data_IF_303508985997
#
_entry.id   IF_303508985997
#
_cell.length_a   1.000
_cell.length_b   1.000
_cell.length_c   1.000
_cell.angle_alpha   90.00
_cell.angle_beta   90.00
_cell.angle_gamma   90.00
#
_symmetry.space_group_name_H-M   'P 1'
#
loop_
_entity.id
_entity.type
_entity.pdbx_description
1 polymer ?
#
# COMPACT_ATOMS: atom_id res chain seq x y z
N UNK A 1 36.57 61.02 -12.12
CA UNK A 1 36.60 61.45 -13.43
C UNK A 1 35.75 60.28 -14.71
N UNK A 2 34.68 60.48 -14.83
CA UNK A 2 34.03 60.65 -16.16
C UNK A 2 33.15 58.97 -16.46
N UNK A 3 32.49 58.89 -17.11
CA UNK A 3 31.53 59.50 -17.54
C UNK A 3 29.82 58.32 -17.74
N UNK A 4 28.87 58.98 -17.45
CA UNK A 4 27.90 58.72 -17.79
C UNK A 4 27.42 58.28 -19.17
N UNK A 5 26.67 57.46 -19.25
CA UNK A 5 25.68 57.32 -21.16
C UNK A 5 24.39 56.73 -20.23
N UNK A 6 23.28 57.32 -20.49
CA UNK A 6 22.02 56.58 -20.61
C UNK A 6 21.94 56.57 -22.05
N UNK A 7 21.24 55.42 -22.26
CA UNK A 7 20.42 55.82 -23.80
C UNK A 7 18.71 55.07 -23.21
N UNK A 8 17.51 55.53 -23.08
CA UNK A 8 16.06 55.60 -23.44
C UNK A 8 16.16 55.39 -25.26
N UNK A 9 15.40 54.39 -24.79
CA UNK A 9 13.71 54.32 -25.75
C UNK A 9 13.32 53.36 -25.83
N UNK A 10 12.08 52.25 -26.09
CA UNK A 10 11.05 52.94 -26.45
C UNK A 10 9.76 51.89 -26.12
N UNK A 11 9.18 52.34 -25.84
CA UNK A 11 7.81 51.28 -26.39
C UNK A 11 6.60 51.61 -27.33
N UNK A 12 5.82 51.12 -27.90
CA UNK A 12 4.85 50.81 -28.59
C UNK A 12 3.60 50.24 -27.91
N UNK A 13 2.63 50.24 -27.40
CA UNK A 13 1.52 51.00 -27.80
C UNK A 13 0.62 49.83 -28.73
N UNK A 14 -0.31 49.57 -27.83
CA UNK A 14 -2.30 49.48 -28.77
C UNK A 14 -2.28 49.08 -29.79
N UNK A 15 -3.07 47.90 -29.87
CA UNK A 15 -4.48 47.91 -30.91
C UNK A 15 -5.32 46.95 -30.95
N UNK A 16 -5.94 46.45 -29.69
CA UNK A 16 -7.16 46.02 -30.16
C UNK A 16 -7.76 45.28 -32.00
N UNK A 17 -8.28 44.03 -31.22
CA UNK A 17 -10.14 44.36 -32.44
C UNK A 17 -10.43 42.91 -31.66
N UNK A 18 -11.96 43.39 -31.21
CA UNK A 18 -13.01 42.76 -30.83
C UNK A 18 -13.40 42.28 -32.56
N UNK A 19 -13.79 40.89 -32.77
CA UNK A 19 -14.74 40.45 -33.69
C UNK A 19 -15.49 40.03 -32.93
N UNK A 20 -16.97 39.82 -32.40
CA UNK A 20 -17.72 39.52 -32.28
C UNK A 20 -18.77 39.13 -33.53
N UNK A 21 -19.08 37.52 -33.65
CA UNK A 21 -20.15 37.67 -34.70
C UNK A 21 -20.81 36.21 -34.20
N UNK A 22 -22.24 37.15 -33.97
CA UNK A 22 -23.36 36.10 -33.73
C UNK A 22 -23.95 35.61 -35.08
N UNK A 23 -25.08 34.77 -35.03
CA UNK A 23 -25.95 34.63 -35.74
C UNK A 23 -25.57 32.90 -36.86
N UNK A 24 -26.71 32.18 -36.83
CA UNK A 24 -28.20 32.34 -36.97
C UNK A 24 -28.76 31.14 -36.72
N UNK A 25 -30.03 30.46 -36.09
CA UNK A 25 -30.63 29.66 -36.17
C UNK A 25 -31.44 29.44 -37.47
N UNK A 26 -31.24 28.00 -38.01
CA UNK A 26 -32.34 27.75 -39.09
C UNK A 26 -32.67 26.10 -39.16
N UNK A 27 -34.15 26.57 -38.64
CA UNK A 27 -35.02 25.86 -38.50
C UNK A 27 -35.61 25.53 -39.89
N UNK A 28 -35.32 24.08 -39.86
CA UNK A 28 -35.95 23.32 -41.28
C UNK A 28 -36.58 22.40 -41.10
N UNK A 29 -37.90 22.33 -41.21
CA UNK A 29 -38.80 21.19 -40.69
C UNK A 29 -39.06 20.65 -42.25
N UNK A 30 -38.60 19.42 -42.55
CA UNK A 30 -39.68 18.79 -43.81
C UNK A 30 -39.83 16.96 -43.53
N UNK A 31 -40.77 16.92 -43.20
CA UNK A 31 -41.73 15.49 -43.54
C UNK A 31 -40.79 13.97 -43.75
N UNK A 32 -41.66 13.37 -42.64
CA UNK A 32 -41.95 11.57 -43.21
C UNK A 32 -41.47 11.01 -43.84
N UNK A 33 -40.77 9.50 -44.07
CA UNK A 33 -41.09 8.57 -44.58
C UNK A 33 -40.50 7.44 -43.60
N UNK A 34 -42.17 6.25 -43.53
CA UNK A 34 -41.50 5.35 -42.61
C UNK A 34 -41.30 4.44 -43.59
N UNK A 35 -40.23 3.55 -42.79
CA UNK A 35 -40.31 2.58 -42.71
C UNK A 35 -39.06 1.70 -41.81
N UNK A 36 -40.17 0.62 -41.93
CA UNK A 36 -39.85 -0.32 -40.70
C UNK A 36 -38.50 -0.62 -40.10
N UNK A 37 -37.72 0.14 -38.81
CA UNK A 37 -37.10 -0.35 -37.74
C UNK A 37 -37.19 -1.51 -37.35
N UNK A 38 -37.05 -3.12 -37.72
CA UNK A 38 -36.60 -4.44 -37.56
C UNK A 38 -36.02 -4.48 -35.87
N UNK A 39 -36.78 -4.62 -34.56
CA UNK A 39 -36.28 -4.73 -33.68
C UNK A 39 -35.16 -5.63 -33.33
N UNK A 40 -33.72 -4.82 -33.16
CA UNK A 40 -32.88 -6.07 -32.53
C UNK A 40 -33.14 -5.91 -31.21
N UNK A 41 -33.90 -7.54 -30.57
CA UNK A 41 -34.04 -7.56 -29.44
C UNK A 41 -32.17 -7.65 -28.91
N UNK A 42 -32.30 -6.51 -27.77
CA UNK A 42 -30.61 -6.79 -27.10
C UNK A 42 -30.64 -8.19 -27.32
N UNK A 43 -28.98 -8.69 -26.85
CA UNK A 43 -28.92 -10.21 -26.23
C UNK A 43 -28.65 -10.34 -24.95
N UNK A 44 -28.99 -11.07 -24.13
CA UNK A 44 -28.60 -11.52 -22.71
C UNK A 44 -27.64 -11.54 -22.66
N UNK A 45 -27.43 -10.27 -21.45
CA UNK A 45 -26.41 -9.91 -20.51
C UNK A 45 -25.72 -11.23 -20.23
N UNK A 46 -24.62 -11.10 -20.44
CA UNK A 46 -23.93 -12.23 -19.72
C UNK A 46 -23.97 -12.56 -18.65
N UNK A 47 -24.22 -14.06 -17.49
CA UNK A 47 -24.50 -13.73 -16.02
C UNK A 47 -23.20 -12.85 -15.82
N UNK A 48 -23.54 -12.03 -14.94
CA UNK A 48 -22.33 -11.65 -13.83
C UNK A 48 -21.56 -12.74 -13.31
N UNK A 49 -20.57 -13.15 -13.55
CA UNK A 49 -19.99 -13.88 -12.52
C UNK A 49 -19.78 -13.94 -11.41
N UNK A 50 -20.33 -14.41 -10.49
CA UNK A 50 -20.58 -14.88 -8.86
C UNK A 50 -19.64 -14.82 -8.20
N UNK A 51 -18.92 -13.11 -7.81
CA UNK A 51 -18.06 -13.01 -7.29
C UNK A 51 -18.52 -13.43 -5.89
N UNK A 52 -19.39 -13.99 -5.29
CA UNK A 52 -19.96 -14.63 -4.15
C UNK A 52 -18.36 -15.48 -3.60
N UNK A 53 -17.14 -14.99 -3.07
CA UNK A 53 -16.23 -16.15 -2.34
C UNK A 53 -17.16 -16.83 -1.46
N UNK A 54 -16.78 -17.86 -1.58
CA UNK A 54 -17.54 -19.10 -0.25
C UNK A 54 -17.31 -18.44 1.00
N UNK A 55 -18.34 -18.35 1.80
CA UNK A 55 -18.80 -17.32 2.73
C UNK A 55 -17.55 -18.73 4.23
N UNK A 56 -17.03 -17.43 4.47
CA UNK A 56 -15.72 -18.23 5.51
C UNK A 56 -16.77 -18.51 6.77
N UNK A 57 -16.91 -20.00 6.91
CA UNK A 57 -17.39 -20.57 8.14
C UNK A 57 -16.00 -20.54 9.08
N UNK A 58 -16.38 -19.37 9.82
CA UNK A 58 -15.79 -19.39 11.58
C UNK A 58 -15.55 -20.46 12.68
N UNK A 59 -14.65 -20.62 13.15
CA UNK A 59 -14.86 -21.08 14.44
C UNK A 59 -15.54 -20.41 15.66
N UNK A 60 -16.54 -20.51 16.26
CA UNK A 60 -17.59 -19.72 16.82
C UNK A 60 -16.60 -19.27 18.53
N UNK A 61 -15.69 -19.59 18.69
CA UNK A 61 -15.33 -18.88 19.93
C UNK A 61 -13.65 -18.75 19.39
N UNK A 62 -12.95 -17.03 19.31
CA UNK A 62 -11.59 -17.34 19.45
C UNK A 62 -11.59 -16.42 20.74
N UNK A 63 -12.23 -16.22 21.91
CA UNK A 63 -11.92 -15.89 22.62
C UNK A 63 -11.67 -13.93 22.71
N UNK A 64 -11.53 -13.09 23.73
CA UNK A 64 -11.05 -12.15 23.60
C UNK A 64 -10.14 -11.31 22.64
N UNK A 65 -10.40 -9.96 21.96
CA UNK A 65 -10.24 -9.53 21.23
C UNK A 65 -8.42 -9.51 21.27
N UNK A 66 -7.22 -9.27 20.23
CA UNK A 66 -6.13 -9.34 20.54
C UNK A 66 -5.62 -7.75 21.17
N UNK A 67 -4.80 -7.67 22.05
CA UNK A 67 -4.26 -6.28 22.51
C UNK A 67 -3.57 -5.72 21.35
N UNK A 68 -3.36 -4.80 21.81
CA UNK A 68 -2.77 -3.71 20.02
C UNK A 68 -2.43 -2.22 20.83
N UNK A 69 -1.15 -2.10 20.83
CA UNK A 69 -0.72 -0.62 21.50
C UNK A 69 -0.51 0.27 20.75
N UNK A 70 -1.89 1.21 20.30
CA UNK A 70 -1.67 2.55 19.15
C UNK A 70 -0.69 3.18 19.21
N UNK A 71 -0.74 3.59 20.90
CA UNK A 71 0.10 4.38 21.45
C UNK A 71 1.17 4.28 21.02
N UNK A 72 2.08 3.19 21.62
CA UNK A 72 3.15 2.62 21.44
C UNK A 72 3.55 2.89 19.66
N UNK A 73 2.82 2.26 18.97
CA UNK A 73 2.60 2.35 17.04
C UNK A 73 3.09 3.84 17.08
N UNK A 74 2.40 4.26 17.42
CA UNK A 74 2.55 5.98 17.14
C UNK A 74 3.71 6.66 17.65
N UNK A 75 4.22 5.75 18.83
CA UNK A 75 5.51 6.86 19.38
C UNK A 75 6.87 6.12 17.95
N UNK A 76 6.53 4.91 17.63
CA UNK A 76 7.74 3.96 16.74
C UNK A 76 7.53 5.05 15.59
N UNK A 77 6.41 5.03 14.76
CA UNK A 77 6.05 6.15 13.69
C UNK A 77 6.88 7.41 13.72
N UNK A 78 6.57 8.01 14.81
CA UNK A 78 7.11 9.27 15.51
C UNK A 78 9.08 9.44 15.43
N UNK A 79 9.20 8.41 15.64
CA UNK A 79 10.50 8.10 15.72
C UNK A 79 11.29 7.89 14.24
N UNK A 80 10.56 7.37 13.56
CA UNK A 80 10.63 6.46 12.60
C UNK A 80 11.01 8.22 11.65
N UNK A 81 10.08 8.88 11.28
CA UNK A 81 9.46 10.05 10.76
C UNK A 81 10.96 11.33 10.93
N UNK A 82 11.12 11.34 12.13
CA UNK A 82 12.20 11.84 13.04
C UNK A 82 13.88 12.23 11.98
N UNK A 83 13.87 11.02 11.50
CA UNK A 83 15.46 10.66 10.33
C UNK A 83 14.73 11.47 9.20
N UNK A 84 14.08 11.87 8.66
CA UNK A 84 13.20 12.49 7.58
C UNK A 84 13.32 11.89 6.40
N UNK A 85 13.28 11.88 5.44
CA UNK A 85 13.41 11.16 3.38
C UNK A 85 14.32 10.41 4.27
N UNK A 86 13.91 8.47 3.99
CA UNK A 86 14.95 7.90 3.61
C UNK A 86 14.94 7.21 2.72
N UNK A 87 15.16 7.76 0.83
CA UNK A 87 15.53 6.94 -0.08
C UNK A 87 16.43 5.99 0.16
N UNK A 88 15.75 5.22 -0.53
CA UNK A 88 16.98 3.44 -0.91
C UNK A 88 18.41 4.74 -0.95
N UNK A 89 19.68 3.81 -0.27
CA UNK A 89 21.05 4.20 0.02
C UNK A 89 21.09 5.16 0.45
N UNK A 90 20.27 6.35 1.15
CA UNK A 90 20.24 7.23 1.95
C UNK A 90 20.91 7.23 3.10
N UNK A 91 21.68 8.27 4.19
CA UNK A 91 21.70 8.15 5.36
C UNK A 91 20.61 8.05 5.95
N UNK A 92 19.54 8.34 6.17
CA UNK A 92 18.84 8.09 7.14
C UNK A 92 18.19 7.09 6.37
N UNK A 93 17.94 6.57 5.90
CA UNK A 93 17.25 5.07 5.51
C UNK A 93 18.36 4.08 6.30
N UNK A 94 19.58 4.18 6.30
CA UNK A 94 20.47 3.49 7.42
C UNK A 94 20.04 3.59 8.72
N UNK A 95 19.60 4.44 8.81
CA UNK A 95 19.18 4.78 10.53
C UNK A 95 18.08 4.07 10.93
N UNK A 96 17.07 3.88 9.64
CA UNK A 96 16.10 3.70 10.04
C UNK A 96 15.98 2.03 10.08
N UNK A 97 16.83 1.10 9.22
CA UNK A 97 17.10 -0.27 9.19
C UNK A 97 17.54 -0.34 10.90
N UNK A 98 19.09 0.72 11.16
CA UNK A 98 19.43 0.39 12.39
C UNK A 98 18.39 0.31 13.24
N UNK A 99 17.58 1.41 13.69
CA UNK A 99 16.03 1.88 14.44
C UNK A 99 15.23 -0.02 14.69
N UNK A 100 14.71 -0.29 13.53
CA UNK A 100 14.11 -1.49 13.26
C UNK A 100 14.71 -2.88 14.16
N UNK A 101 16.19 -2.45 13.68
CA UNK A 101 16.69 -3.95 14.30
C UNK A 101 16.87 -3.77 15.47
N UNK A 102 17.49 -2.49 16.27
CA UNK A 102 17.80 -1.97 17.44
C UNK A 102 16.06 -2.35 17.80
N UNK A 103 15.05 -2.77 17.15
CA UNK A 103 13.22 -2.92 18.07
C UNK A 103 13.57 -4.53 18.03
N UNK A 104 14.12 -4.87 17.30
CA UNK A 104 13.70 -6.23 17.28
C UNK A 104 14.98 -7.16 17.96
N UNK A 105 15.81 -6.27 18.71
CA UNK A 105 17.28 -7.06 19.58
C UNK A 105 16.79 -8.21 20.63
N UNK A 106 16.66 -9.43 20.25
CA UNK A 106 16.54 -10.52 20.95
C UNK A 106 15.49 -11.22 20.19
N UNK A 107 14.79 -10.88 19.28
CA UNK A 107 13.96 -11.86 18.51
C UNK A 107 14.82 -12.47 17.26
N UNK A 108 14.27 -13.06 16.86
CA UNK A 108 15.11 -14.18 15.56
C UNK A 108 14.92 -13.59 14.36
N UNK A 109 16.08 -12.73 14.02
CA UNK A 109 15.67 -12.03 12.75
C UNK A 109 16.67 -12.87 11.62
N UNK A 110 16.13 -12.54 10.09
CA UNK A 110 17.26 -12.90 9.14
C UNK A 110 17.02 -11.97 8.22
N UNK A 111 18.31 -11.97 7.70
CA UNK A 111 18.56 -10.38 7.08
C UNK A 111 18.94 -10.47 5.77
N UNK A 112 18.10 -9.79 4.84
CA UNK A 112 18.31 -10.35 3.51
C UNK A 112 18.90 -9.20 2.69
N UNK A 113 20.12 -9.61 2.14
CA UNK A 113 20.93 -8.07 1.72
C UNK A 113 21.14 -8.77 0.26
N UNK A 114 20.85 -7.82 -0.65
CA UNK A 114 21.70 -7.66 -2.01
C UNK A 114 21.68 -6.53 -3.06
N UNK A 115 22.20 -6.55 -3.82
CA UNK A 115 22.15 -5.27 -4.35
C UNK A 115 21.12 -5.19 -5.65
N UNK A 116 20.41 -4.50 -6.01
CA UNK A 116 19.77 -3.84 -6.67
C UNK A 116 20.12 -2.94 -7.53
N UNK A 117 20.14 -3.60 -9.17
CA UNK A 117 20.62 -2.74 -10.64
C UNK A 117 19.30 -1.76 -11.19
N UNK A 118 19.34 -0.48 -10.33
CA UNK A 118 18.40 0.52 -10.89
C UNK A 118 18.43 1.40 -11.32
N UNK A 119 17.20 1.79 -12.21
CA UNK A 119 18.03 3.19 -13.27
C UNK A 119 18.62 4.10 -12.79
N UNK A 120 18.76 4.74 -11.39
CA UNK A 120 19.92 5.13 -10.79
C UNK A 120 20.89 4.73 -10.40
N UNK A 121 21.40 3.90 -10.54
CA UNK A 121 22.73 2.73 -10.26
C UNK A 121 22.24 1.10 -9.38
N UNK A 122 23.44 1.17 -8.73
CA UNK A 122 22.92 -0.01 -7.94
C UNK A 122 23.45 0.18 -6.35
N UNK A 123 22.09 -0.45 -6.27
CA UNK A 123 22.08 -0.07 -4.42
C UNK A 123 22.08 -1.36 -3.54
N UNK A 124 22.57 -1.26 -2.59
CA UNK A 124 22.17 -2.41 -1.61
C UNK A 124 21.01 -2.27 -0.78
N UNK A 125 19.94 -2.84 -1.02
CA UNK A 125 18.57 -3.13 -0.29
C UNK A 125 18.93 -4.44 0.63
N UNK A 126 18.15 -4.22 2.03
CA UNK A 126 17.99 -5.00 3.42
C UNK A 126 16.38 -5.00 3.16
N UNK A 127 15.99 -6.50 3.33
CA UNK A 127 14.92 -6.74 3.68
C UNK A 127 15.13 -7.21 5.09
N UNK A 128 14.11 -7.27 6.19
CA UNK A 128 14.53 -7.55 7.31
C UNK A 128 13.40 -8.64 7.87
N UNK A 129 13.86 -9.40 8.25
CA UNK A 129 12.36 -10.55 8.35
C UNK A 129 12.57 -11.04 10.09
N UNK A 130 11.86 -10.76 11.09
CA UNK A 130 11.35 -11.66 12.27
C UNK A 130 10.68 -12.49 12.18
N UNK A 131 10.96 -13.11 12.79
CA UNK A 131 10.40 -14.50 12.55
C UNK A 131 9.92 -15.28 14.10
N UNK A 132 8.11 -15.57 14.52
CA UNK A 132 7.76 -16.00 15.10
C UNK A 132 7.60 -17.33 15.02
N UNK A 133 7.63 -18.07 16.02
CA UNK A 133 7.57 -19.71 15.55
C UNK A 133 6.10 -20.15 16.00
N UNK A 134 5.70 -20.75 15.52
CA UNK A 134 4.27 -21.41 15.75
C UNK A 134 4.17 -22.83 15.33
N UNK A 135 3.61 -23.75 15.73
CA UNK A 135 3.22 -25.27 15.94
C UNK A 135 2.87 -25.87 15.15
N UNK A 136 1.93 -25.35 14.10
CA UNK A 136 1.40 -25.56 12.79
C UNK A 136 2.27 -25.66 11.03
N UNK A 137 2.11 -26.16 10.69
CA UNK A 137 3.41 -26.23 9.24
C UNK A 137 2.56 -25.15 8.09
N UNK A 138 3.71 -24.43 8.14
CA UNK A 138 3.44 -22.78 7.37
C UNK A 138 3.16 -21.59 8.24
N UNK A 139 2.98 -20.71 7.48
CA UNK A 139 3.59 -19.52 7.65
C UNK A 139 2.87 -18.58 7.13
N UNK A 140 2.58 -17.58 7.99
CA UNK A 140 1.39 -16.05 7.60
C UNK A 140 2.86 -15.44 7.64
N UNK A 141 2.65 -14.40 6.33
CA UNK A 141 3.96 -13.19 6.45
C UNK A 141 3.15 -12.05 6.83
N UNK A 142 3.51 -10.85 7.44
CA UNK A 142 3.02 -9.52 7.28
C UNK A 142 3.75 -8.10 7.25
N UNK A 143 3.51 -7.84 5.96
CA UNK A 143 5.24 -7.31 5.23
C UNK A 143 4.52 -5.57 4.85
N UNK A 144 5.59 -4.93 5.27
CA UNK A 144 5.18 -3.45 4.71
C UNK A 144 6.57 -3.02 4.72
N UNK A 145 6.80 -1.63 3.38
CA UNK A 145 8.27 -1.54 3.11
C UNK A 145 8.42 -0.47 3.99
N UNK A 146 9.74 0.10 4.19
CA UNK A 146 9.97 1.47 5.20
C UNK A 146 10.94 2.50 4.40
N UNK A 147 11.44 2.20 3.08
CA UNK A 147 12.36 3.46 2.47
C UNK A 147 10.76 4.37 2.33
N UNK A 148 11.45 5.79 1.68
CA UNK A 148 10.70 6.41 0.96
C UNK A 148 10.76 6.83 -0.59
N UNK A 149 9.84 7.56 -0.92
CA UNK A 149 10.12 7.77 -3.03
C UNK A 149 11.50 8.24 -2.68
N UNK A 150 12.31 7.96 -3.93
CA UNK A 150 13.61 8.56 -4.53
C UNK A 150 13.60 9.83 -4.73
N UNK A 151 12.69 9.77 -6.11
CA UNK A 151 12.62 11.18 -6.94
C UNK A 151 11.97 12.13 -5.64
N UNK A 152 11.40 11.90 -4.54
CA UNK A 152 11.33 13.04 -3.32
C UNK A 152 12.64 13.24 -2.22
N UNK A 153 13.56 12.30 -2.82
CA UNK A 153 14.81 12.29 -1.99
C UNK A 153 15.52 13.84 -1.25
N UNK A 154 14.95 15.32 -2.55
CA UNK A 154 15.74 16.24 -1.88
C UNK A 154 14.43 17.26 -1.24
N UNK A 155 13.07 16.68 -0.73
CA UNK A 155 12.36 17.72 -0.33
C UNK A 155 12.30 17.49 1.08
N UNK A 156 10.99 17.87 1.53
CA UNK A 156 10.36 17.75 2.87
C UNK A 156 9.77 16.20 3.03
N UNK A 157 9.65 15.55 1.69
CA UNK A 157 8.64 14.27 1.78
C UNK A 157 9.60 13.18 2.75
N UNK A 158 8.47 13.13 4.26
CA UNK A 158 8.93 12.26 4.99
C UNK A 158 8.52 10.67 4.89
N UNK A 159 7.41 10.00 3.75
CA UNK A 159 6.17 9.33 4.53
C UNK A 159 6.16 8.48 5.79
N UNK A 160 5.21 9.62 6.03
CA UNK A 160 4.33 9.25 7.49
C UNK A 160 3.40 8.19 7.41
N UNK A 161 2.69 8.45 6.46
CA UNK A 161 1.84 7.26 6.32
C UNK A 161 2.30 5.90 5.45
N UNK A 162 2.97 6.82 4.41
CA UNK A 162 4.24 6.13 3.08
C UNK A 162 5.32 5.10 4.05
N UNK A 163 4.97 3.77 3.82
CA UNK A 163 6.18 3.03 4.43
C UNK A 163 6.57 2.86 6.41
N UNK A 164 6.02 4.62 6.66
CA UNK A 164 5.92 5.37 8.31
C UNK A 164 5.01 4.55 8.66
N UNK A 165 3.83 4.29 8.61
CA UNK A 165 2.66 3.70 9.39
C UNK A 165 2.49 2.28 9.53
N UNK A 166 3.12 1.68 8.63
CA UNK A 166 2.82 0.25 8.33
C UNK A 166 4.47 0.00 9.18
N UNK A 167 5.39 0.08 8.80
CA UNK A 167 6.51 -0.27 9.81
C UNK A 167 6.44 -0.16 11.02
N UNK A 168 5.90 1.37 11.66
CA UNK A 168 5.66 1.22 12.83
C UNK A 168 4.44 0.01 13.43
N UNK A 169 3.59 -0.06 12.68
CA UNK A 169 2.40 -0.84 12.83
C UNK A 169 2.90 -2.33 13.21
N UNK A 170 4.01 -2.72 12.13
CA UNK A 170 4.93 -4.15 12.33
C UNK A 170 5.87 -4.00 13.74
N UNK A 171 6.34 -3.54 14.20
CA UNK A 171 6.87 -3.04 15.45
C UNK A 171 6.17 -3.44 16.42
N UNK A 172 4.92 -2.78 16.79
CA UNK A 172 3.85 -2.99 17.56
C UNK A 172 3.57 -4.66 17.58
N UNK A 173 3.01 -5.72 16.26
CA UNK A 173 3.26 -6.54 16.01
C UNK A 173 3.91 -7.81 16.48
N UNK A 174 5.36 -7.20 16.14
CA UNK A 174 6.34 -7.72 16.52
C UNK A 174 6.44 -7.80 18.60
N UNK A 175 5.98 -6.70 19.21
CA UNK A 175 5.49 -6.77 20.47
C UNK A 175 4.80 -7.44 21.52
N UNK A 176 3.50 -7.80 20.26
CA UNK A 176 2.40 -8.41 20.71
C UNK A 176 2.85 -10.12 20.57
N UNK A 177 3.78 -10.48 19.91
CA UNK A 177 3.94 -11.94 19.28
C UNK A 177 5.19 -12.26 20.14
N UNK A 178 6.25 -10.86 20.66
CA UNK A 178 7.52 -11.52 21.49
C UNK A 178 7.13 -12.31 23.07
N UNK A 179 7.76 -13.58 22.62
CA UNK A 179 7.46 -14.66 23.73
C UNK A 179 6.35 -14.86 24.10
N UNK A 180 5.46 -15.39 23.06
CA UNK A 180 4.14 -15.68 23.44
C UNK A 180 3.92 -16.78 22.48
N UNK A 181 3.94 -18.46 23.43
CA UNK A 181 3.61 -19.63 22.42
C UNK A 181 2.97 -19.26 21.46
N UNK A 182 2.61 -19.76 20.15
CA UNK A 182 1.66 -20.00 19.04
C UNK A 182 1.38 -21.24 18.85
N UNK A 183 0.51 -21.97 19.09
CA UNK A 183 -0.42 -22.87 18.58
C UNK A 183 -0.61 -23.30 16.76
N UNK A 184 -0.85 -21.85 16.73
CA UNK A 184 -0.89 -21.52 15.01
C UNK A 184 0.12 -21.44 14.04
N UNK A 185 -0.23 -21.22 12.55
CA UNK A 185 1.23 -21.20 12.09
C UNK A 185 2.24 -20.13 12.48
N UNK A 186 3.44 -20.25 11.56
CA UNK A 186 4.49 -19.22 11.96
C UNK A 186 3.87 -17.77 11.65
N UNK A 187 4.42 -16.52 12.05
CA UNK A 187 4.07 -15.26 11.75
C UNK A 187 5.89 -14.93 11.84
N UNK A 188 5.79 -14.42 9.68
CA UNK A 188 6.93 -13.73 9.51
C UNK A 188 6.42 -12.09 8.98
N UNK A 189 7.55 -11.46 10.06
CA UNK A 189 7.41 -9.59 9.83
C UNK A 189 8.34 -9.41 8.91
N UNK A 190 8.13 -8.62 7.65
CA UNK A 190 9.07 -8.46 6.60
C UNK A 190 8.67 -6.95 6.93
N UNK A 191 9.88 -6.16 7.13
CA UNK A 191 10.25 -5.28 6.81
C UNK A 191 11.24 -4.55 5.36
N UNK A 192 10.23 -4.50 4.39
CA UNK A 192 11.02 -4.66 3.20
C UNK A 192 11.30 -3.53 2.62
N UNK A 193 12.52 -3.52 1.64
CA UNK A 193 13.23 -2.42 1.10
C UNK A 193 13.20 -1.92 -0.38
N UNK A 194 13.33 -1.27 -0.57
CA UNK A 194 13.43 -0.78 -2.46
C UNK A 194 11.90 -1.39 -3.04
N UNK A 195 10.94 -0.60 -1.84
CA UNK A 195 9.36 -0.44 -2.77
C UNK A 195 9.44 0.00 -4.02
N UNK A 196 9.63 1.46 -3.45
CA UNK A 196 9.29 2.81 -3.98
C UNK A 196 10.28 2.65 -5.26
N UNK A 197 9.42 3.82 -6.41
CA UNK A 197 9.96 3.98 -7.94
C UNK A 197 11.47 4.73 -7.18
N UNK A 198 12.08 4.33 -8.46
CA UNK A 198 13.60 5.22 -8.59
C UNK A 198 13.37 6.49 -9.54
N UNK A 199 12.60 6.33 -10.45
CA UNK A 199 12.44 7.54 -11.17
C UNK A 199 10.96 8.18 -11.10
N UNK A 200 11.11 9.70 -11.43
CA UNK A 200 9.59 9.86 -11.77
C UNK A 200 8.67 9.41 -12.66
N UNK A 201 7.51 9.02 -12.35
CA UNK A 201 6.67 8.19 -12.97
C UNK A 201 6.46 9.36 -14.03
N UNK A 202 6.53 10.27 -14.42
CA UNK A 202 6.25 11.57 -15.36
C UNK A 202 4.83 12.01 -15.38
N UNK A 203 3.96 11.51 -14.41
CA UNK A 203 3.10 11.87 -14.49
C UNK A 203 2.83 13.66 -13.74
N UNK A 204 3.94 14.43 -13.08
CA UNK A 204 4.00 15.45 -11.99
C UNK A 204 3.33 15.50 -10.92
N UNK A 205 3.51 14.50 -10.22
CA UNK A 205 2.90 14.30 -8.94
C UNK A 205 1.27 13.70 -8.77
N UNK A 206 0.45 13.25 -10.13
CA UNK A 206 -0.69 12.55 -9.94
C UNK A 206 -0.01 10.98 -10.05
N UNK A 207 -1.16 10.27 -9.39
CA UNK A 207 -1.12 9.18 -9.91
C UNK A 207 -1.70 8.76 -10.51
N UNK A 208 -0.88 8.38 -11.99
CA UNK A 208 -1.19 7.99 -13.43
C UNK A 208 -0.43 6.64 -13.20
N UNK A 209 -0.83 5.39 -12.88
CA UNK A 209 -0.58 4.28 -13.69
C UNK A 209 0.82 3.94 -13.08
N UNK A 210 1.23 3.74 -11.49
CA UNK A 210 2.53 2.71 -11.61
C UNK A 210 2.82 2.08 -12.31
N UNK A 211 3.14 2.30 -13.44
CA UNK A 211 4.03 1.39 -14.34
C UNK A 211 5.31 0.42 -13.42
N UNK A 212 4.69 -0.51 -12.87
CA UNK A 212 5.30 -2.17 -12.23
C UNK A 212 6.41 -2.30 -13.24
N UNK A 213 6.33 -2.04 -14.29
CA UNK A 213 7.23 -2.82 -15.48
C UNK A 213 8.67 -2.57 -14.71
N UNK A 214 9.34 -2.00 -14.47
CA UNK A 214 10.80 -2.27 -13.84
C UNK A 214 11.76 -1.19 -12.90
N UNK A 215 10.74 -0.67 -12.06
CA UNK A 215 11.37 0.34 -11.71
C UNK A 215 10.83 0.58 -10.08
N UNK A 216 10.36 -0.30 -9.40
CA UNK A 216 9.82 -0.26 -8.02
C UNK A 216 9.73 -1.97 -7.34
N UNK A 217 9.29 -2.18 -6.34
CA UNK A 217 9.07 -3.39 -5.45
C UNK A 217 10.73 -4.35 -5.57
N UNK A 218 11.81 -3.81 -5.65
CA UNK A 218 12.89 -4.81 -5.50
C UNK A 218 13.19 -5.72 -4.54
N UNK A 219 12.53 -5.03 -3.25
CA UNK A 219 13.00 -5.86 -2.14
C UNK A 219 12.33 -7.37 -1.77
N UNK A 220 10.88 -6.93 -2.27
CA UNK A 220 9.69 -7.84 -2.59
C UNK A 220 10.00 -9.33 -3.45
N UNK A 221 10.47 -8.62 -4.40
CA UNK A 221 10.70 -9.53 -5.76
C UNK A 221 12.11 -10.13 -5.88
N UNK A 222 13.02 -9.63 -5.21
CA UNK A 222 14.05 -10.41 -4.75
C UNK A 222 13.32 -11.60 -3.73
N UNK A 223 12.99 -11.19 -3.00
CA UNK A 223 12.62 -11.52 -2.04
C UNK A 223 11.84 -13.11 -2.42
N UNK A 224 10.35 -12.76 -3.15
CA UNK A 224 9.67 -13.69 -3.48
C UNK A 224 10.87 -15.23 -4.74
N UNK A 225 11.63 -14.72 -5.10
CA UNK A 225 12.36 -15.18 -6.01
C UNK A 225 13.34 -16.12 -5.39
N UNK A 226 13.81 -15.41 -4.49
CA UNK A 226 14.66 -16.47 -3.27
C UNK A 226 13.89 -17.62 -2.51
N UNK A 227 12.66 -17.13 -1.95
CA UNK A 227 11.80 -17.96 -1.29
C UNK A 227 11.07 -19.08 -2.33
N UNK A 228 11.29 -18.80 -3.82
CA UNK A 228 10.78 -19.79 -4.52
C UNK A 228 11.83 -20.65 -4.73
N UNK A 229 13.13 -20.52 -5.29
CA UNK A 229 13.64 -21.26 -5.11
C UNK A 229 14.24 -22.35 -4.09
N UNK A 230 14.26 -21.55 -2.66
CA UNK A 230 14.85 -22.15 -1.69
C UNK A 230 13.49 -23.15 -1.03
N UNK A 231 12.48 -23.49 -1.73
CA UNK A 231 10.98 -24.00 -1.35
C UNK A 231 10.23 -23.65 -0.16
N UNK A 232 10.68 -22.27 0.74
CA UNK A 232 9.82 -21.30 1.57
C UNK A 232 8.69 -20.83 1.25
N UNK A 233 8.23 -20.50 -0.40
CA UNK A 233 7.21 -19.78 -0.62
C UNK A 233 6.08 -21.22 -0.54
N UNK A 234 6.27 -22.34 -0.51
CA UNK A 234 5.46 -23.22 -0.53
C UNK A 234 4.42 -23.51 0.68
N UNK A 235 5.30 -23.05 2.04
CA UNK A 235 4.96 -23.25 3.29
C UNK A 235 4.35 -21.50 3.34
N UNK A 236 4.11 -20.55 2.81
CA UNK A 236 3.18 -19.57 2.88
C UNK A 236 1.97 -20.15 2.86
N UNK A 237 1.02 -19.58 3.68
CA UNK A 237 -0.21 -19.87 3.81
C UNK A 237 -1.42 -18.36 3.65
N UNK A 238 -0.38 -17.31 3.61
CA UNK A 238 -1.23 -16.36 3.44
C UNK A 238 -0.04 -15.42 3.77
N UNK A 239 0.04 -14.24 2.77
CA UNK A 239 0.79 -12.77 2.72
C UNK A 239 -0.51 -11.74 2.99
N UNK A 240 0.03 -10.81 3.99
CA UNK A 240 -0.85 -9.70 4.21
C UNK A 240 -0.05 -8.36 4.32
N UNK A 241 -0.12 -7.76 3.02
CA UNK A 241 0.35 -6.03 3.53
C UNK A 241 -0.48 -5.58 3.71
N UNK A 242 0.44 -4.31 4.59
CA UNK A 242 0.00 -3.03 5.17
C UNK A 242 0.80 -1.85 4.52
N UNK A 243 0.04 -0.82 3.87
CA UNK A 243 0.91 0.23 3.24
C UNK A 243 -0.46 1.04 3.42
N UNK A 244 0.05 2.33 3.85
CA UNK A 244 -0.70 3.50 4.02
C UNK A 244 -1.59 3.62 5.13
N UNK A 245 -1.75 2.49 5.96
CA UNK A 245 -2.25 2.48 7.27
C UNK A 245 -2.92 3.75 8.08
N UNK A 246 -2.44 4.81 7.97
CA UNK A 246 -2.21 5.60 9.59
C UNK A 246 -3.35 6.76 9.28
N UNK A 247 -3.60 7.20 8.09
CA UNK A 247 -4.77 7.97 7.70
C UNK A 247 -6.06 8.21 8.58
N UNK A 248 -6.33 9.49 9.35
CA UNK A 248 -7.38 9.38 10.71
C UNK A 248 -8.29 9.82 10.03
N UNK A 249 -8.99 9.68 8.42
CA UNK A 249 -9.75 9.23 8.23
C UNK A 249 -9.87 8.00 7.23
N UNK A 250 -9.36 6.97 8.29
CA UNK A 250 -8.83 5.61 7.47
C UNK A 250 -10.18 5.03 7.06
N UNK A 251 -9.90 4.32 5.34
CA UNK A 251 -10.83 3.78 4.73
C UNK A 251 -9.83 2.74 3.61
N UNK A 252 -9.97 1.26 4.56
CA UNK A 252 -8.94 0.21 3.44
C UNK A 252 -9.89 0.13 2.36
N UNK A 253 -9.05 0.07 1.20
CA UNK A 253 -9.94 -0.63 -0.29
C UNK A 253 -9.75 -1.67 -0.06
N UNK A 254 -10.44 -2.25 -0.96
CA UNK A 254 -11.05 -3.37 -1.48
C UNK A 254 -9.89 -3.97 -2.60
N UNK A 255 -8.80 -4.16 -2.85
CA UNK A 255 -8.03 -4.52 -3.91
C UNK A 255 -8.15 -5.61 -4.63
N UNK A 256 -8.58 -5.56 -5.87
CA UNK A 256 -8.97 -6.28 -7.09
C UNK A 256 -7.76 -7.05 -7.05
N UNK A 257 -6.52 -7.16 -7.29
CA UNK A 257 -5.21 -7.66 -7.00
C UNK A 257 -5.52 -8.70 -6.14
N UNK A 258 -5.89 -8.65 -4.89
CA UNK A 258 -5.51 -9.17 -4.16
C UNK A 258 -6.22 -10.79 -4.11
N UNK A 259 -6.03 -11.55 -3.00
CA UNK A 259 -7.01 -13.11 -2.98
C UNK A 259 -8.00 -12.90 -2.47
N UNK A 260 -9.63 -12.93 -3.38
CA UNK A 260 -11.39 -13.04 -2.43
C UNK A 260 -10.92 -13.87 -0.84
N UNK A 261 -10.63 -14.38 -0.67
CA UNK A 261 -10.91 -15.70 -0.04
C UNK A 261 -10.22 -14.75 1.54
N UNK A 262 -9.22 -14.12 1.20
CA UNK A 262 -8.13 -13.78 2.25
C UNK A 262 -8.70 -12.47 2.78
N UNK A 263 -8.97 -11.74 1.64
CA UNK A 263 -9.81 -10.29 2.26
C UNK A 263 -11.34 -10.59 2.96
N UNK A 264 -11.82 -11.74 2.64
CA UNK A 264 -12.81 -11.77 3.35
C UNK A 264 -13.02 -12.15 4.64
N UNK A 265 -11.82 -13.04 4.95
CA UNK A 265 -11.27 -13.20 6.45
C UNK A 265 -10.48 -11.92 7.09
N UNK A 266 -10.25 -11.01 6.39
CA UNK A 266 -9.66 -9.12 6.85
C UNK A 266 -11.36 -8.49 7.39
N UNK A 267 -12.23 -8.88 6.31
CA UNK A 267 -13.07 -8.19 6.69
C UNK A 267 -14.42 -9.45 7.87
N UNK A 268 -14.02 -9.97 7.90
CA UNK A 268 -14.97 -10.66 9.00
C UNK A 268 -14.13 -10.62 10.19
N UNK A 269 -12.91 -10.64 10.09
CA UNK A 269 -11.97 -9.96 11.86
C UNK A 269 -11.99 -8.57 11.49
N UNK A 270 -12.57 -7.45 10.78
CA UNK A 270 -12.81 -6.39 10.89
C UNK A 270 -14.54 -5.82 11.85
N UNK A 271 -15.38 -7.16 11.41
CA UNK A 271 -16.66 -7.29 11.67
C UNK A 271 -16.51 -7.64 12.91
N UNK A 272 -15.84 -8.92 13.79
CA UNK A 272 -15.82 -9.14 14.95
C UNK A 272 -14.99 -7.82 15.63
N UNK A 273 -14.35 -7.41 15.68
CA UNK A 273 -14.04 -5.94 15.96
C UNK A 273 -14.80 -4.87 16.35
N UNK A 274 -16.07 -4.73 15.08
CA UNK A 274 -16.62 -3.37 15.24
C UNK A 274 -16.31 -2.64 14.47
N UNK A 275 -15.37 -2.64 13.88
CA UNK A 275 -14.31 -2.08 12.83
C UNK A 275 -14.70 -2.02 11.29
N UNK A 276 -15.91 -2.96 10.88
CA UNK A 276 -16.21 -3.05 9.65
C UNK A 276 -16.42 -1.84 8.17
N UNK A 277 -16.72 -0.71 9.02
CA UNK A 277 -17.10 0.31 8.29
C UNK A 277 -15.68 0.96 7.44
N UNK A 278 -14.56 0.71 8.51
CA UNK A 278 -13.36 1.14 7.57
C UNK A 278 -12.54 0.24 6.56
N UNK A 279 -13.19 -0.84 6.42
CA UNK A 279 -13.06 -1.66 5.49
C UNK A 279 -13.88 -2.29 4.12
N UNK A 280 -13.09 -1.96 2.97
CA UNK A 280 -13.69 -2.58 1.56
C UNK A 280 -14.74 -1.96 0.85
N UNK A 281 -15.16 -0.46 1.58
CA UNK A 281 -15.85 0.53 1.55
C UNK A 281 -15.99 1.06 -0.62
N UNK A 282 -14.79 0.55 -0.83
CA UNK A 282 -14.38 1.08 -2.26
C UNK A 282 -13.74 -0.01 -3.19
N UNK A 283 -13.30 -0.10 -4.44
CA UNK A 283 -12.91 -1.25 -4.95
C UNK A 283 -11.65 -0.19 -5.07
N UNK A 284 -10.23 -0.87 -5.53
CA UNK A 284 -9.32 -0.40 -6.15
C UNK A 284 -8.09 -1.01 -6.66
N UNK A 285 -7.31 -1.35 -7.52
CA UNK A 285 -6.71 -2.03 -8.31
C UNK A 285 -5.55 -1.66 -7.88
N UNK A 286 -4.63 -1.94 -6.87
CA UNK A 286 -3.34 -1.70 -6.56
C UNK A 286 -2.37 -2.42 -6.68
N UNK A 287 -1.41 -2.28 -6.94
CA UNK A 287 0.06 -2.33 -7.76
C UNK A 287 1.35 -2.53 -6.22
N UNK A 288 1.53 -3.71 -5.63
CA UNK A 288 1.85 -3.28 -4.10
C UNK A 288 3.09 -4.79 -4.55
N UNK A 289 3.57 -4.68 -2.65
CA UNK A 289 4.83 -5.68 -2.39
C UNK A 289 3.90 -6.60 -2.67
N UNK A 290 2.93 -6.96 -2.60
CA UNK A 290 1.75 -8.29 -2.31
C UNK A 290 1.90 -9.10 -3.99
N UNK A 291 2.01 -8.52 -5.31
CA UNK A 291 2.29 -8.62 -6.68
C UNK A 291 2.96 -9.99 -7.13
N UNK A 292 4.34 -9.84 -6.37
CA UNK A 292 5.36 -10.27 -6.64
C UNK A 292 5.16 -12.32 -6.29
N UNK A 293 4.81 -12.11 -5.02
CA UNK A 293 3.85 -12.97 -4.69
C UNK A 293 2.92 -14.04 -4.85
N UNK A 294 1.94 -13.24 -5.10
CA UNK A 294 0.21 -13.21 -5.61
C UNK A 294 1.03 -13.73 -7.14
N UNK A 295 1.87 -13.41 -7.71
CA UNK A 295 1.97 -14.23 -9.29
C UNK A 295 2.58 -15.41 -9.30
N UNK A 296 2.97 -15.64 -8.23
CA UNK A 296 4.10 -17.30 -7.72
C UNK A 296 2.76 -18.07 -6.86
N UNK A 297 1.57 -17.97 -6.95
CA UNK A 297 0.50 -18.53 -6.35
C UNK A 297 0.42 -18.33 -4.88
N UNK A 298 1.06 -17.47 -4.07
CA UNK A 298 0.57 -16.98 -2.68
C UNK A 298 -0.66 -16.46 -2.63
N UNK A 299 -1.35 -16.54 -1.77
CA UNK A 299 -2.77 -15.90 -1.00
C UNK A 299 -2.20 -14.64 -1.13
N UNK A 300 -2.92 -13.82 -1.18
CA UNK A 300 -2.46 -12.47 -0.89
C UNK A 300 -3.50 -11.21 -0.60
N UNK A 301 -3.53 -10.48 0.90
CA UNK A 301 -4.08 -9.33 0.92
C UNK A 301 -3.46 -8.30 0.83
N UNK A 302 -3.37 -6.89 0.32
CA UNK A 302 -3.17 -5.44 0.60
C UNK A 302 -3.98 -5.27 1.81
N UNK A 303 -3.97 -4.13 2.35
CA UNK A 303 -4.62 -3.44 3.80
C UNK A 303 -3.79 -2.35 3.00
N UNK A 304 -4.38 -1.25 2.67
CA UNK A 304 -3.81 -0.02 2.24
C UNK A 304 -5.12 1.23 1.73
N UNK A 305 -5.20 2.19 2.56
CA UNK A 305 -6.16 3.40 2.20
C UNK A 305 -5.55 4.18 1.16
N UNK A 306 -6.24 4.00 -0.06
CA UNK A 306 -5.63 5.14 -0.95
C UNK A 306 -6.62 5.75 -1.17
N UNK A 307 -6.95 6.49 -0.12
CA UNK A 307 -8.07 8.12 -0.55
C UNK A 307 -7.32 8.65 0.82
N UNK A 308 -6.12 9.06 1.09
CA UNK A 308 -5.12 9.57 2.42
C UNK A 308 -5.45 10.97 1.71
N UNK A 309 -6.04 12.00 2.16
CA UNK A 309 -6.77 13.02 1.94
C UNK A 309 -7.64 13.31 0.99
N UNK A 310 -8.63 14.27 0.67
CA UNK A 310 -9.06 14.57 -0.77
C UNK A 310 -8.81 14.14 -2.16
N UNK A 311 -8.84 13.10 -3.07
CA UNK A 311 -8.40 12.37 -3.71
C UNK A 311 -6.66 12.20 -3.71
N UNK A 312 -6.96 11.39 -2.53
CA UNK A 312 -5.04 11.16 -2.30
C UNK A 312 -4.02 11.86 -2.43
N UNK A 313 -4.34 13.18 -2.12
CA UNK A 313 -3.44 14.85 -1.95
C UNK A 313 -2.53 14.98 -1.17
N UNK A 314 -2.27 13.71 -0.25
CA UNK A 314 -1.09 13.73 0.39
C UNK A 314 -0.60 12.59 0.27
N UNK A 315 -0.19 11.83 -0.73
CA UNK A 315 0.44 10.96 -1.21
C UNK A 315 0.63 11.19 -1.81
N UNK A 316 2.47 10.96 -1.34
CA UNK A 316 4.16 11.27 -2.67
C UNK A 316 4.35 12.71 -2.64
N UNK A 317 3.57 13.31 -1.17
CA UNK A 317 3.96 14.96 -1.37
C UNK A 317 4.52 15.17 0.31
N UNK A 318 5.10 16.52 0.10
CA UNK A 318 5.82 16.55 1.20
C UNK A 318 4.76 17.14 2.96
N UNK A 319 2.70 16.82 2.17
CA UNK A 319 2.34 16.66 3.49
C UNK A 319 1.83 15.57 4.01
N UNK A 320 2.63 14.74 3.13
CA UNK A 320 2.18 13.01 4.25
C UNK A 320 3.18 13.24 5.45
N UNK A 321 2.23 13.82 6.80
CA UNK A 321 3.21 14.01 8.11
C UNK A 321 2.22 13.45 8.87
N UNK A 322 2.86 13.45 10.54
CA UNK A 322 2.20 12.72 11.20
C UNK A 322 1.05 13.58 11.95
N UNK A 323 0.81 14.90 11.60
CA UNK A 323 -0.10 15.82 12.10
C UNK A 323 -1.55 14.98 11.13
N UNK A 324 -1.34 14.25 10.51
CA UNK A 324 -2.42 13.78 9.13
C UNK A 324 -2.89 12.29 9.66
N UNK A 325 -2.07 11.63 10.64
CA UNK A 325 -2.48 10.27 10.97
C UNK A 325 -3.49 10.32 12.45
N UNK A 326 -3.87 9.12 12.52
CA UNK A 326 -4.40 9.05 14.36
C UNK A 326 -3.97 7.77 14.51
N UNK A 327 -4.02 7.83 15.51
CA UNK A 327 -3.45 5.79 16.91
C UNK A 327 -4.98 5.35 16.56
N UNK A 328 -6.31 6.28 16.26
CA UNK A 328 -6.83 4.98 16.61
C UNK A 328 -6.77 4.34 14.85
N UNK A 329 -6.23 4.82 13.86
CA UNK A 329 -6.42 3.89 12.11
C UNK A 329 -5.11 2.91 12.56
N UNK A 330 -4.32 2.95 13.73
CA UNK A 330 -3.34 2.14 13.64
C UNK A 330 -3.75 1.04 15.01
N UNK A 331 -4.60 1.70 15.75
CA UNK A 331 -5.40 0.79 16.59
C UNK A 331 -6.14 -0.46 15.88
N UNK A 332 -6.81 0.58 15.10
CA UNK A 332 -7.87 -0.77 13.89
C UNK A 332 -7.20 -1.63 12.95
N UNK A 333 -6.46 -1.43 12.32
CA UNK A 333 -5.50 -2.16 11.31
C UNK A 333 -4.65 -2.92 12.10
N UNK A 334 -4.22 -2.70 13.29
CA UNK A 334 -3.48 -3.48 14.15
C UNK A 334 -4.04 -4.62 14.50
N UNK A 335 -5.39 -4.58 15.11
CA UNK A 335 -6.40 -5.00 16.09
C UNK A 335 -6.82 -6.08 14.93
N UNK A 336 -7.24 -5.33 13.37
CA UNK A 336 -7.67 -6.39 12.11
C UNK A 336 -6.78 -7.07 12.20
N UNK A 337 -5.91 -6.92 11.67
CA UNK A 337 -4.62 -7.85 11.07
C UNK A 337 -4.18 -8.87 12.39
N UNK A 338 -4.04 -8.58 13.41
CA UNK A 338 -3.67 -9.71 14.95
C UNK A 338 -5.14 -11.05 14.53
N UNK A 339 -5.93 -10.13 14.53
CA UNK A 339 -7.36 -10.93 14.52
C UNK A 339 -7.47 -12.00 13.10
N UNK A 340 -6.91 -11.64 12.20
CA UNK A 340 -7.13 -11.82 11.16
C UNK A 340 -6.21 -13.22 11.31
N UNK A 341 -4.84 -12.93 11.96
CA UNK A 341 -4.09 -14.42 12.16
C UNK A 341 -4.64 -15.19 12.81
N UNK A 342 -5.44 -15.12 14.16
CA UNK A 342 -5.49 -16.04 14.97
C UNK A 342 -7.31 -16.96 14.13
N UNK A 343 -7.66 -15.92 13.37
CA UNK A 343 -9.18 -16.56 12.12
C UNK A 343 -7.73 -17.77 11.14
N UNK A 344 -6.88 -17.27 10.67
CA UNK A 344 -6.14 -18.38 9.67
C UNK A 344 -5.61 -19.43 10.44
N UNK A 345 -5.51 -19.26 11.94
CA UNK A 345 -4.78 -19.80 12.57
C UNK A 345 -5.84 -21.14 13.24
N UNK A 346 -6.92 -20.89 12.92
CA UNK A 346 -8.27 -22.10 13.19
C UNK A 346 -8.60 -22.65 12.20
N UNK A 347 -8.30 -22.28 11.15
CA UNK A 347 -9.06 -22.33 9.66
C UNK A 347 -7.89 -24.00 9.63
N UNK A 348 -8.92 -25.01 9.01
CA UNK A 348 -8.45 -26.07 7.93
C UNK A 348 -8.89 -26.76 7.44
N UNK A 349 -8.35 -27.39 6.09
CA UNK A 349 -7.82 -26.80 5.15
C UNK A 349 -8.03 -25.21 5.36
N UNK A 350 -7.29 -24.43 4.79
CA UNK A 350 -7.48 -23.02 4.17
C UNK A 350 -7.69 -23.16 2.69
N UNK A 351 -8.74 -22.09 2.28
CA UNK A 351 -9.06 -22.59 0.67
C UNK A 351 -7.91 -22.85 -0.29
N UNK A 352 -7.94 -23.53 -1.13
CA UNK A 352 -6.84 -23.36 -2.35
C UNK A 352 -6.75 -21.88 -2.98
N UNK A 353 -5.26 -21.72 -3.09
CA UNK A 353 -4.98 -20.64 -4.00
C UNK A 353 -5.73 -20.26 -5.23
#
# INVERSE_FOLDING_TARGET
MVAISRTRTRAPSKSWRWILLACMLAVLACDHDKDAAQGQTPAPAAPAADTTGAAVTLAPDLGPPPAFDSDRAMQYLKEIVKFGPRPLGGANHKKVEDYIASRLKGDPVEDDNFTADTPEGKFPVHNIIAKFPGKKDGIIVVASHYDTNYPLRRTSYVGANDGGSSSALLLEIANQLRGRPRDGYSVWLVWDDAEEAMKPDGSGGLPQEMSFKDDSLYGVTHLAEKWQGDGTLKKIKAFLLADMIGDADLNIDRDLNSTPWLENVVGEAAKRLGYQSHFFGHNNEVGDDHIPFMKRGVACADLIDFTYGYNNVFWHTPQDTVDKLSPQSLQIVGSVMLETIRILDKMDPLPPR
#
